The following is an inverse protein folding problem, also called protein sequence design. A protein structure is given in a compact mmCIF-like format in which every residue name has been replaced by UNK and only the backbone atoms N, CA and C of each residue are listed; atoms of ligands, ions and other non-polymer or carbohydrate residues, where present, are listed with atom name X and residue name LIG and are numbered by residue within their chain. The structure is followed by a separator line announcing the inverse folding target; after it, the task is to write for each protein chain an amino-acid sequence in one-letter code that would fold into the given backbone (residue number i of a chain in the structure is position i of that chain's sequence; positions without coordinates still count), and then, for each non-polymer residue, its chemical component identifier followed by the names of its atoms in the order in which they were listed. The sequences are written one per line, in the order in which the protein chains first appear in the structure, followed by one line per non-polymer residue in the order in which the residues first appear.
data_IF_475477362863
#
_entry.id   IF_475477362863
#
_cell.length_a   1.000
_cell.length_b   1.000
_cell.length_c   1.000
_cell.angle_alpha   90.00
_cell.angle_beta   90.00
_cell.angle_gamma   90.00
#
_symmetry.space_group_name_H-M   'P 1'
#
loop_
_entity.id
_entity.type
_entity.pdbx_description
1 polymer ?
#
# COMPACT_ATOMS: atom_id res chain seq x y z
N UNK A 1 -2.82 -13.83 -10.11
CA UNK A 1 -1.87 -13.64 -9.88
C UNK A 1 -1.23 -12.60 -8.52
N UNK A 2 -0.49 -13.30 -8.04
CA UNK A 2 -0.12 -12.75 -6.36
C UNK A 2 0.86 -11.43 -6.78
N UNK A 3 1.58 -11.36 -7.77
CA UNK A 3 2.24 -9.93 -8.05
C UNK A 3 2.15 -8.98 -7.12
N UNK A 4 0.71 -8.06 -7.21
CA UNK A 4 0.47 -7.40 -6.90
C UNK A 4 0.50 -7.19 -5.41
N UNK A 5 -0.03 -8.64 -4.98
CA UNK A 5 0.18 -8.88 -3.33
C UNK A 5 1.51 -8.23 -2.70
N UNK A 6 2.22 -9.09 -3.45
CA UNK A 6 3.58 -8.68 -3.26
C UNK A 6 4.23 -7.58 -3.09
N UNK A 7 3.67 -7.04 -4.33
CA UNK A 7 4.63 -5.55 -4.28
C UNK A 7 4.10 -4.60 -3.26
N UNK A 8 2.31 -4.62 -2.90
CA UNK A 8 1.61 -3.88 -1.14
C UNK A 8 2.81 -4.13 -0.64
N UNK A 9 2.67 -5.68 -0.03
CA UNK A 9 3.30 -5.96 0.85
C UNK A 9 4.94 -5.28 1.53
N UNK A 10 5.21 -5.49 -0.02
CA UNK A 10 7.10 -4.88 -0.06
C UNK A 10 7.09 -3.54 -0.23
N UNK A 11 6.12 -2.50 -0.39
CA UNK A 11 5.90 -1.17 -0.62
C UNK A 11 5.87 -0.52 1.29
N UNK A 12 4.59 -1.47 1.87
CA UNK A 12 4.28 -1.22 3.05
C UNK A 12 5.43 -1.56 4.02
N UNK A 13 6.03 -2.36 3.99
CA UNK A 13 7.26 -3.02 4.65
C UNK A 13 8.17 -1.67 4.76
N UNK A 14 8.73 -1.32 3.34
CA UNK A 14 9.44 0.00 3.31
C UNK A 14 9.40 0.86 4.00
N UNK A 15 7.87 1.35 4.34
CA UNK A 15 6.89 2.47 4.31
C UNK A 15 7.23 2.14 6.33
N UNK A 16 7.04 1.28 6.73
CA UNK A 16 7.48 0.71 7.97
C UNK A 16 8.54 0.77 8.44
N UNK A 17 9.67 0.75 7.52
CA UNK A 17 11.14 0.44 7.81
C UNK A 17 11.46 2.22 8.37
N UNK A 18 10.81 2.87 7.79
CA UNK A 18 11.16 4.69 8.13
C UNK A 18 10.17 4.68 9.15
N UNK A 19 8.89 4.34 10.13
CA UNK A 19 7.58 4.56 10.42
C UNK A 19 7.93 3.51 11.83
N UNK A 20 9.30 2.88 12.37
CA UNK A 20 9.70 2.71 13.53
C UNK A 20 9.52 0.65 13.45
N UNK A 21 9.36 0.49 12.24
CA UNK A 21 9.30 -0.96 11.86
C UNK A 21 8.11 -1.80 11.87
N UNK A 22 7.19 -1.18 12.37
CA UNK A 22 6.27 -2.28 12.24
C UNK A 22 5.22 -1.66 11.49
N UNK A 23 4.48 -2.87 10.52
CA UNK A 23 3.42 -2.64 9.03
C UNK A 23 2.33 -2.62 10.51
N UNK A 24 2.34 -1.16 9.82
CA UNK A 24 0.63 -0.74 10.25
C UNK A 24 -0.70 -0.99 8.76
N UNK A 25 -1.29 -0.97 9.11
CA UNK A 25 -2.84 -0.21 8.34
C UNK A 25 -2.36 0.82 7.40
N UNK A 26 -1.79 1.74 7.96
CA UNK A 26 -1.61 3.26 7.17
C UNK A 26 -0.83 2.89 5.99
N UNK A 27 0.49 1.92 6.41
CA UNK A 27 1.59 1.49 4.90
C UNK A 27 0.92 0.57 4.11
N UNK A 28 -0.19 -0.35 5.02
CA UNK A 28 -0.74 -1.23 3.08
C UNK A 28 -1.83 -0.27 2.96
N UNK A 29 -2.55 0.57 3.04
CA UNK A 29 -3.37 1.31 2.40
C UNK A 29 -2.74 2.38 1.75
N UNK A 30 -1.15 2.98 2.24
CA UNK A 30 -0.59 3.90 1.12
C UNK A 30 0.17 2.65 -0.02
N UNK A 31 0.35 1.46 0.54
CA UNK A 31 1.25 0.94 -0.39
C UNK A 31 0.33 0.10 -1.91
N UNK A 32 -0.78 -0.28 -1.36
CA UNK A 32 -1.99 -0.82 -2.11
C UNK A 32 -2.64 0.68 -3.02
N UNK A 33 -2.85 1.68 -2.43
CA UNK A 33 -3.63 2.82 -3.42
C UNK A 33 -1.99 2.90 -4.41
N UNK A 34 -0.71 3.05 -3.87
CA UNK A 34 0.73 3.00 -5.30
C UNK A 34 0.50 2.14 -6.23
N UNK A 35 -0.10 0.78 -5.72
CA UNK A 35 0.04 -0.26 -6.83
C UNK A 35 -0.88 0.03 -7.69
N UNK A 36 -2.20 0.40 -6.88
CA UNK A 36 -3.62 0.32 -7.64
C UNK A 36 -3.33 1.75 -8.94
N UNK A 37 -2.50 2.90 -8.64
CA UNK A 37 -2.53 3.51 -9.49
C UNK A 37 -1.38 3.30 -10.45
N UNK A 38 -0.63 2.23 -10.13
CA UNK A 38 0.14 1.96 -10.99
C UNK A 38 -0.53 0.73 -11.98
N UNK A 39 -1.37 0.23 -12.10
CA UNK A 39 -2.42 -0.33 -12.53
C UNK A 39 -3.24 0.47 -13.70
N UNK A 40 -3.29 2.34 -13.54
CA UNK A 40 -4.29 2.91 -14.07
C UNK A 40 -5.50 3.30 -13.19
N UNK A 41 -5.63 2.53 -11.95
CA UNK A 41 -6.79 2.76 -11.27
C UNK A 41 -6.53 4.07 -10.46
N UNK A 42 -7.40 5.06 -10.37
CA UNK A 42 -7.41 6.27 -9.64
C UNK A 42 -8.28 5.62 -8.53
N UNK A 43 -7.63 5.57 -7.48
CA UNK A 43 -8.04 5.46 -6.04
C UNK A 43 -7.99 6.99 -4.89
N UNK A 44 -8.96 7.54 -4.52
CA UNK A 44 -9.10 8.72 -3.78
C UNK A 44 -8.69 8.27 -2.15
N UNK A 45 -8.30 8.68 -1.31
CA UNK A 45 -8.49 8.35 -0.19
C UNK A 45 -9.45 8.05 0.68
N UNK A 46 -10.52 8.59 -0.03
CA UNK A 46 -12.01 8.66 0.36
C UNK A 46 -12.70 7.00 -0.12
N UNK A 47 -11.89 6.39 -0.65
CA UNK A 47 -12.17 4.87 -1.13
C UNK A 47 -11.52 3.74 -0.23
N UNK A 48 -10.55 4.38 0.96
CA UNK A 48 -9.64 3.61 1.59
C UNK A 48 -9.86 3.55 3.01
N UNK A 49 -10.79 4.11 3.43
CA UNK A 49 -10.95 4.69 5.25
C UNK A 49 -12.31 4.68 5.39
N UNK A 50 -13.32 3.53 4.09
CA UNK A 50 -14.28 3.32 4.60
C UNK A 50 -14.31 2.02 5.39
#
# INVERSE_FOLDING_TARGET
PGGNIRNIIVGAAFLAAGDGGQVTMRHLLHSARRELQKMGRLVDNSDLIA
#
